data_IF_078237007823
#
_entry.id   IF_078237007823
#
_cell.length_a   1.000
_cell.length_b   1.000
_cell.length_c   1.000
_cell.angle_alpha   90.00
_cell.angle_beta   90.00
_cell.angle_gamma   90.00
#
_symmetry.space_group_name_H-M   'P 1'
#
loop_
_entity.id
_entity.type
_entity.pdbx_description
1 polymer ?
#
# COMPACT_ATOMS: atom_id res chain seq x y z
N UNK A 1 -4.12 13.78 -31.30
CA UNK A 1 -3.49 12.87 -30.87
C UNK A 1 -2.15 13.15 -29.57
N UNK A 2 -2.55 12.01 -28.60
CA UNK A 2 -1.69 12.91 -27.40
C UNK A 2 -0.93 11.87 -26.90
N UNK A 3 -0.02 12.39 -25.50
CA UNK A 3 1.06 11.21 -25.07
C UNK A 3 0.89 11.25 -23.56
N UNK A 4 0.15 10.37 -23.22
CA UNK A 4 -0.51 9.87 -21.66
C UNK A 4 1.19 9.08 -21.00
N UNK A 5 1.85 9.74 -19.93
CA UNK A 5 2.91 9.11 -18.86
C UNK A 5 2.51 8.63 -17.76
N UNK A 6 2.49 7.25 -17.52
CA UNK A 6 2.19 7.39 -16.70
C UNK A 6 3.70 6.69 -15.65
N UNK A 7 3.72 7.15 -14.25
CA UNK A 7 4.97 6.79 -13.75
C UNK A 7 4.65 5.98 -12.33
N UNK A 8 4.95 4.82 -12.57
CA UNK A 8 5.07 3.52 -11.66
C UNK A 8 4.22 2.68 -12.05
N UNK A 9 4.42 1.47 -12.09
CA UNK A 9 3.34 0.53 -12.52
C UNK A 9 3.12 -0.67 -11.34
N UNK A 10 2.95 -0.44 -10.26
CA UNK A 10 2.48 -1.05 -9.21
C UNK A 10 0.79 -1.16 -9.54
N UNK A 11 0.40 -1.34 -8.46
CA UNK A 11 -1.45 -1.59 -7.85
C UNK A 11 -1.72 -0.83 -8.76
N UNK A 12 -1.47 0.84 -8.99
CA UNK A 12 -2.12 1.91 -9.25
C UNK A 12 -2.22 1.51 -10.72
N UNK A 13 -0.78 1.76 -11.40
CA UNK A 13 -0.26 1.98 -12.44
C UNK A 13 -0.59 1.09 -13.84
N UNK A 14 0.05 -0.19 -13.36
CA UNK A 14 -0.53 -1.51 -14.35
C UNK A 14 -2.76 -0.98 -14.67
N UNK A 15 -3.27 -0.99 -14.15
CA UNK A 15 -4.95 -0.86 -14.12
C UNK A 15 -4.99 0.61 -14.73
N UNK A 16 -4.29 1.64 -14.37
CA UNK A 16 -4.41 2.84 -15.16
C UNK A 16 -4.04 2.92 -16.44
N UNK A 17 -2.67 1.56 -17.34
CA UNK A 17 -2.89 2.00 -18.12
C UNK A 17 -3.51 1.06 -19.29
N UNK A 18 -3.74 -0.29 -18.51
CA UNK A 18 -4.97 -0.82 -19.22
C UNK A 18 -6.11 -0.43 -19.56
N UNK A 19 -6.68 0.80 -18.63
CA UNK A 19 -8.10 1.37 -18.35
C UNK A 19 -7.96 2.66 -19.04
N UNK A 20 -7.39 3.48 -19.37
CA UNK A 20 -6.79 4.18 -20.62
C UNK A 20 -6.49 3.74 -21.46
N UNK A 21 -6.00 2.91 -21.57
CA UNK A 21 -6.47 1.88 -23.35
C UNK A 21 -7.42 1.75 -23.53
N UNK A 22 -8.19 1.05 -22.61
CA UNK A 22 -9.95 1.13 -23.15
C UNK A 22 -10.41 1.93 -23.27
N UNK A 23 -10.15 2.91 -22.79
CA UNK A 23 -11.31 4.35 -23.40
C UNK A 23 -10.38 4.81 -24.69
N UNK A 24 -9.11 5.13 -24.96
CA UNK A 24 -8.47 5.55 -25.79
C UNK A 24 -8.23 4.46 -27.34
N UNK A 25 -8.22 5.06 -28.21
CA UNK A 25 -8.22 4.48 -29.85
C UNK A 25 -6.17 4.34 -29.77
N UNK A 26 -5.71 3.33 -30.51
CA UNK A 26 -4.48 3.50 -30.47
C UNK A 26 -3.80 4.67 -31.49
N UNK A 27 -4.17 5.47 -31.94
CA UNK A 27 -3.82 7.20 -32.40
C UNK A 27 -3.42 8.16 -31.09
N UNK A 28 -3.50 7.45 -30.07
CA UNK A 28 -2.86 8.15 -28.62
C UNK A 28 -2.06 7.12 -27.82
N UNK A 29 -0.74 7.56 -27.80
CA UNK A 29 0.33 6.72 -27.05
C UNK A 29 0.48 7.14 -25.86
N UNK A 30 0.71 6.06 -25.37
CA UNK A 30 0.34 5.65 -23.51
C UNK A 30 2.04 5.23 -23.18
N UNK A 31 2.56 5.29 -22.33
CA UNK A 31 4.30 4.94 -21.66
C UNK A 31 4.21 5.13 -20.47
N UNK A 32 4.51 3.77 -20.00
CA UNK A 32 4.96 3.56 -18.62
C UNK A 32 5.85 3.39 -18.13
N UNK A 33 6.44 4.37 -16.65
CA UNK A 33 7.77 4.10 -16.83
C UNK A 33 7.70 3.50 -14.89
N UNK A 34 9.12 2.51 -15.04
CA UNK A 34 8.90 2.09 -13.72
C UNK A 34 10.51 1.93 -13.31
N UNK A 35 11.09 1.81 -11.78
CA UNK A 35 12.45 1.77 -11.56
C UNK A 35 12.27 0.02 -11.97
N UNK A 36 11.62 -0.54 -12.06
CA UNK A 36 11.96 -2.30 -11.80
C UNK A 36 11.54 -2.55 -12.85
N UNK A 37 11.81 -4.19 -13.80
CA UNK A 37 11.33 -4.53 -15.12
C UNK A 37 10.24 -5.46 -14.76
N UNK A 38 9.78 -5.74 -13.55
CA UNK A 38 8.77 -6.54 -13.04
C UNK A 38 7.65 -5.61 -12.19
N UNK A 39 6.37 -6.08 -11.80
CA UNK A 39 5.58 -5.63 -11.33
C UNK A 39 5.56 -7.27 -10.23
N UNK A 40 4.76 -6.67 -8.98
CA UNK A 40 4.85 -6.87 -7.81
C UNK A 40 3.60 -7.41 -6.93
N UNK A 41 2.97 -7.95 -6.87
CA UNK A 41 1.83 -8.32 -6.04
C UNK A 41 2.02 -7.90 -4.42
N UNK A 42 1.92 -7.32 -3.76
CA UNK A 42 2.57 -6.17 -2.47
C UNK A 42 1.57 -7.13 -1.42
N UNK A 43 0.49 -7.62 -1.15
CA UNK A 43 -0.39 -7.91 -0.65
C UNK A 43 -0.36 -9.56 -0.36
N UNK A 44 0.65 -9.87 -0.99
CA UNK A 44 1.34 -11.35 -0.95
C UNK A 44 2.78 -11.65 -0.09
N UNK A 45 3.19 -10.46 -0.17
CA UNK A 45 4.85 -10.25 0.58
C UNK A 45 4.73 -10.74 2.12
N UNK A 46 3.53 -10.70 2.72
CA UNK A 46 3.61 -11.69 4.04
C UNK A 46 3.74 -12.95 3.93
N UNK A 47 3.16 -13.62 2.86
CA UNK A 47 3.36 -14.76 2.76
C UNK A 47 5.06 -15.38 2.24
N UNK A 48 4.99 -14.40 1.32
CA UNK A 48 7.02 -14.70 1.05
C UNK A 48 7.98 -14.17 1.94
N UNK A 49 7.68 -13.42 3.16
CA UNK A 49 8.44 -13.26 4.38
C UNK A 49 8.42 -14.88 5.27
N UNK A 50 7.62 -15.82 4.91
CA UNK A 50 7.50 -17.03 5.77
C UNK A 50 7.69 -17.81 4.61
N UNK A 51 8.12 -17.81 3.91
CA UNK A 51 8.37 -18.77 2.37
C UNK A 51 6.96 -19.65 2.34
N UNK A 52 5.82 -19.03 2.10
CA UNK A 52 4.39 -19.96 1.54
C UNK A 52 4.19 -19.35 0.29
N UNK A 53 4.99 -18.52 -0.37
CA UNK A 53 5.68 -18.12 -1.73
C UNK A 53 6.97 -17.54 -1.80
N UNK A 54 6.80 -18.45 -3.09
CA UNK A 54 8.21 -17.91 -3.81
C UNK A 54 7.95 -16.79 -4.64
N UNK A 55 9.04 -15.83 -4.43
CA UNK A 55 9.38 -14.36 -5.20
C UNK A 55 8.95 -14.63 -6.84
N UNK A 56 8.79 -15.32 -7.71
CA UNK A 56 8.31 -15.32 -8.71
C UNK A 56 7.33 -15.59 -9.02
N UNK A 57 5.89 -16.63 -7.81
CA UNK A 57 4.85 -16.52 -7.75
C UNK A 57 4.44 -14.78 -7.67
N UNK A 58 4.78 -14.00 -6.83
CA UNK A 58 4.05 -12.57 -6.98
C UNK A 58 4.42 -11.69 -7.90
N UNK A 59 5.21 -11.85 -8.59
CA UNK A 59 5.85 -11.01 -9.36
C UNK A 59 5.53 -11.64 -11.02
N UNK A 60 5.51 -10.19 -11.75
CA UNK A 60 5.21 -10.73 -13.29
C UNK A 60 6.16 -9.68 -14.27
N UNK A 61 6.57 -10.07 -15.35
CA UNK A 61 7.41 -8.92 -16.08
C UNK A 61 6.21 -7.83 -16.36
N UNK A 62 6.77 -6.93 -16.46
CA UNK A 62 5.95 -5.76 -16.86
C UNK A 62 5.84 -5.75 -18.65
N UNK A 63 7.02 -5.42 -19.10
CA UNK A 63 7.04 -5.28 -20.50
C UNK A 63 6.29 -6.04 -21.41
N UNK A 64 6.27 -7.87 -21.40
CA UNK A 64 5.01 -8.22 -22.07
C UNK A 64 3.83 -8.44 -22.00
N UNK A 65 3.21 -7.57 -20.83
CA UNK A 65 1.88 -7.26 -20.76
C UNK A 65 1.60 -6.13 -21.29
N UNK A 66 2.11 -5.37 -20.96
CA UNK A 66 1.90 -3.90 -21.63
C UNK A 66 1.89 -4.12 -23.08
N UNK A 67 3.29 -4.69 -24.07
CA UNK A 67 3.45 -4.37 -25.13
C UNK A 67 2.10 -5.64 -25.83
N UNK A 68 1.41 -6.27 -25.40
CA UNK A 68 0.01 -7.43 -26.05
C UNK A 68 -0.87 -6.06 -25.99
N UNK A 69 -0.84 -4.62 -25.57
CA UNK A 69 -2.17 -3.64 -25.09
C UNK A 69 -1.50 -2.75 -26.28
N UNK A 70 0.09 -2.86 -27.05
CA UNK A 70 0.43 -1.34 -27.84
C UNK A 70 0.65 -0.44 -26.38
N UNK A 71 1.03 -0.26 -25.42
CA UNK A 71 1.63 0.52 -24.55
C UNK A 71 2.83 0.07 -24.38
N UNK A 72 3.65 1.54 -24.53
CA UNK A 72 5.10 1.36 -24.00
C UNK A 72 5.76 1.37 -22.92
N UNK A 73 6.89 0.47 -22.84
CA UNK A 73 7.86 0.53 -21.15
C UNK A 73 9.01 1.07 -21.33
N UNK A 74 8.98 1.55 -20.46
CA UNK A 74 10.62 2.09 -20.06
C UNK A 74 10.94 1.70 -18.58
N UNK A 75 11.99 1.02 -17.94
CA UNK A 75 12.45 0.13 -17.08
C UNK A 75 13.58 1.12 -16.35
N UNK A 76 13.41 2.27 -16.38
CA UNK A 76 14.30 3.71 -15.70
C UNK A 76 13.20 4.29 -14.09
N UNK A 77 14.02 5.01 -13.76
CA UNK A 77 13.49 6.26 -12.63
C UNK A 77 13.30 7.02 -13.61
N UNK A 78 12.77 8.27 -12.77
CA UNK A 78 12.17 9.30 -13.43
C UNK A 78 13.43 10.89 -11.74
N UNK A 79 14.15 11.00 -12.65
CA UNK A 79 14.94 11.59 -11.49
C UNK A 79 14.86 13.34 -11.54
N UNK A 80 13.74 13.86 -12.61
CA UNK A 80 13.36 15.22 -12.55
C UNK A 80 11.55 15.73 -13.57
N UNK A 81 11.03 16.41 -12.95
CA UNK A 81 9.60 16.73 -13.51
C UNK A 81 9.78 18.20 -13.49
N UNK A 82 9.89 18.87 -15.25
CA UNK A 82 9.78 19.52 -15.66
C UNK A 82 7.94 20.24 -16.16
N UNK A 83 7.33 20.44 -14.88
CA UNK A 83 5.76 20.43 -14.89
C UNK A 83 5.52 21.55 -15.67
N UNK A 84 5.94 22.56 -15.74
CA UNK A 84 5.53 23.47 -16.76
C UNK A 84 6.03 23.33 -18.29
N UNK A 85 7.10 22.77 -18.51
CA UNK A 85 7.40 22.25 -19.92
C UNK A 85 6.64 21.02 -20.46
N UNK A 86 6.18 20.46 -19.39
CA UNK A 86 5.45 19.02 -19.66
C UNK A 86 6.65 17.60 -20.18
N UNK A 87 7.94 18.05 -19.17
CA UNK A 87 8.67 16.93 -19.77
C UNK A 87 9.23 16.35 -18.01
N UNK A 88 9.86 14.89 -18.77
CA UNK A 88 10.38 14.16 -17.77
C UNK A 88 11.86 14.26 -18.14
N UNK A 89 12.52 13.93 -16.86
CA UNK A 89 13.80 13.57 -17.13
C UNK A 89 14.17 12.39 -16.60
N UNK A 90 14.44 11.06 -17.22
CA UNK A 90 15.00 9.72 -17.11
C UNK A 90 16.49 9.51 -16.56
N UNK A 91 16.66 8.67 -15.52
CA UNK A 91 18.32 8.32 -15.20
C UNK A 91 18.91 8.50 -16.84
N UNK A 92 19.89 8.59 -16.45
CA UNK A 92 21.02 8.66 -17.85
C UNK A 92 20.49 9.69 -18.75
N UNK A 93 19.84 10.79 -18.30
CA UNK A 93 19.59 12.18 -19.29
C UNK A 93 18.40 12.26 -20.36
N UNK A 94 18.03 10.55 -20.47
CA UNK A 94 17.03 10.73 -21.54
C UNK A 94 16.16 11.51 -20.88
N UNK A 95 14.78 12.24 -21.78
CA UNK A 95 13.97 13.10 -21.99
C UNK A 95 12.45 12.53 -22.52
N UNK A 96 11.48 12.62 -21.80
CA UNK A 96 10.52 12.36 -22.31
C UNK A 96 9.49 13.59 -22.05
N UNK A 97 8.26 13.91 -23.50
CA UNK A 97 7.55 14.98 -23.29
C UNK A 97 6.01 14.34 -22.82
N UNK A 98 5.16 15.24 -22.40
CA UNK A 98 3.76 14.28 -22.15
C UNK A 98 2.79 15.61 -22.57
N UNK A 99 1.85 15.06 -22.72
CA UNK A 99 0.20 15.64 -23.14
C UNK A 99 -0.36 15.49 -21.57
N UNK A 100 -0.23 14.29 -20.83
CA UNK A 100 -0.82 14.00 -19.70
C UNK A 100 0.11 13.29 -19.08
N UNK A 101 0.16 13.33 -17.31
CA UNK A 101 0.75 12.85 -16.52
C UNK A 101 0.14 11.96 -15.42
N UNK A 102 0.61 10.28 -15.00
CA UNK A 102 -0.37 9.96 -14.43
C UNK A 102 0.68 9.41 -12.79
N UNK A 103 0.84 9.94 -12.04
CA UNK A 103 1.67 9.41 -11.01
C UNK A 103 0.79 8.45 -10.10
N UNK A 104 1.57 7.62 -10.08
CA UNK A 104 1.17 6.24 -9.37
C UNK A 104 2.95 5.66 -8.50
N UNK A 105 3.74 6.04 -8.29
CA UNK A 105 4.69 5.96 -7.87
C UNK A 105 4.80 4.84 -6.50
N UNK A 106 3.59 5.09 -5.87
CA UNK A 106 3.74 4.87 -4.35
C UNK A 106 4.62 5.60 -3.32
N UNK A 107 4.66 5.06 -2.43
CA UNK A 107 5.59 6.11 -1.44
C UNK A 107 7.35 6.07 -1.60
N UNK A 108 7.99 6.43 -0.81
CA UNK A 108 9.19 6.31 -0.12
C UNK A 108 8.78 5.82 1.31
N UNK A 109 10.11 4.84 1.50
CA UNK A 109 9.76 4.24 2.82
C UNK A 109 10.94 4.80 3.91
N UNK A 110 10.41 5.61 4.98
CA UNK A 110 10.71 6.78 5.30
C UNK A 110 11.53 5.84 7.18
N UNK A 111 12.48 5.27 6.82
CA UNK A 111 12.93 4.41 7.85
C UNK A 111 14.19 6.06 8.33
N UNK A 112 14.77 6.41 7.73
CA UNK A 112 15.58 7.33 8.32
C UNK A 112 14.94 8.22 9.61
N UNK A 113 13.75 7.97 9.67
CA UNK A 113 12.58 8.97 10.57
C UNK A 113 13.14 8.47 11.98
N UNK A 114 13.24 6.66 12.13
CA UNK A 114 13.24 6.26 13.49
C UNK A 114 15.25 6.19 12.85
N UNK A 115 16.43 6.49 14.49
CA UNK A 115 17.33 5.91 14.13
C UNK A 115 17.36 4.15 13.97
N UNK A 116 18.34 3.58 13.36
CA UNK A 116 18.51 2.38 13.04
C UNK A 116 17.64 1.24 12.91
N UNK A 117 16.40 1.99 11.91
CA UNK A 117 15.40 1.11 11.66
C UNK A 117 15.54 1.24 10.22
N UNK A 118 15.00 -0.07 9.31
CA UNK A 118 15.58 -0.40 8.02
C UNK A 118 15.92 -1.78 7.96
N UNK A 119 15.44 -2.34 6.87
CA UNK A 119 16.65 -3.67 6.66
C UNK A 119 17.97 -3.42 6.73
N UNK A 120 18.70 -4.67 7.26
CA UNK A 120 19.76 -5.06 7.24
C UNK A 120 20.86 -5.22 5.95
N UNK A 121 20.57 -5.36 5.27
CA UNK A 121 21.41 -5.23 3.71
C UNK A 121 20.91 -4.45 2.84
N UNK A 122 20.16 -3.84 2.68
CA UNK A 122 19.62 -2.53 1.86
C UNK A 122 20.42 -1.10 1.75
N UNK A 123 21.62 -1.61 2.54
CA UNK A 123 22.37 -0.30 2.31
C UNK A 123 22.28 0.93 3.08
N UNK A 124 21.17 0.75 4.70
CA UNK A 124 21.25 1.25 5.25
C UNK A 124 21.40 1.19 6.54
N UNK A 125 21.81 -0.35 7.08
CA UNK A 125 22.45 -0.49 7.99
C UNK A 125 21.41 -0.52 9.29
N UNK A 126 20.49 -0.67 8.94
CA UNK A 126 19.39 -1.31 10.19
C UNK A 126 19.10 -2.42 11.12
N UNK A 127 18.28 -2.40 11.97
CA UNK A 127 18.27 -3.23 12.31
C UNK A 127 16.92 -4.22 12.83
N UNK A 128 15.83 -3.71 11.40
CA UNK A 128 14.56 -4.34 11.56
C UNK A 128 14.23 -4.75 9.99
N UNK A 129 13.18 -5.23 9.56
CA UNK A 129 12.77 -5.73 8.34
C UNK A 129 11.66 -5.26 8.14
N UNK A 130 11.42 -5.46 6.54
CA UNK A 130 10.42 -5.04 6.29
C UNK A 130 9.27 -5.76 5.43
N UNK A 131 8.27 -5.77 4.98
CA UNK A 131 7.72 -6.51 4.39
C UNK A 131 6.82 -5.63 2.82
N UNK A 132 6.99 -4.43 2.95
CA UNK A 132 6.87 -3.33 2.05
C UNK A 132 7.11 -3.74 0.50
N UNK A 133 8.13 -4.28 0.33
CA UNK A 133 8.53 -5.00 -1.43
C UNK A 133 8.86 -6.19 -1.18
N UNK A 134 8.95 -6.93 -2.10
CA UNK A 134 8.84 -8.40 -2.28
C UNK A 134 10.40 -8.72 -1.93
N UNK A 135 11.44 -7.88 -2.40
CA UNK A 135 12.60 -8.23 -2.27
C UNK A 135 12.74 -7.65 -0.71
N UNK A 136 12.30 -6.71 -0.07
CA UNK A 136 12.48 -6.91 1.36
C UNK A 136 12.17 -8.40 1.94
N UNK A 137 10.74 -8.49 1.61
CA UNK A 137 10.02 -10.11 2.03
C UNK A 137 10.92 -11.32 2.37
N UNK A 138 11.34 -11.24 1.03
CA UNK A 138 12.60 -12.21 0.71
C UNK A 138 13.87 -12.00 1.40
N UNK A 139 14.63 -10.78 1.81
CA UNK A 139 15.55 -10.62 2.52
C UNK A 139 15.16 -11.12 4.07
N UNK A 140 13.94 -10.87 4.30
CA UNK A 140 13.11 -11.30 5.61
C UNK A 140 12.99 -12.94 5.76
N UNK A 141 12.59 -13.33 4.98
CA UNK A 141 12.69 -14.61 4.43
C UNK A 141 13.65 -15.82 5.29
N UNK A 142 15.10 -14.72 4.12
CA UNK A 142 16.49 -15.43 4.73
C UNK A 142 16.89 -15.30 6.16
N UNK A 143 16.36 -14.46 6.92
CA UNK A 143 16.88 -14.22 7.69
C UNK A 143 15.83 -15.28 8.81
N UNK A 144 14.65 -15.25 8.94
CA UNK A 144 13.57 -16.20 9.05
C UNK A 144 14.05 -17.72 9.48
N UNK A 145 14.85 -18.29 8.19
CA UNK A 145 15.17 -19.64 7.94
C UNK A 145 16.68 -19.41 8.86
N UNK A 146 17.62 -19.21 9.56
CA UNK A 146 18.52 -18.31 10.16
C UNK A 146 18.16 -18.58 12.00
N UNK A 147 16.87 -17.98 11.83
CA UNK A 147 15.87 -17.65 12.91
C UNK A 147 15.16 -19.24 13.61
N UNK A 148 15.20 -19.84 12.85
CA UNK A 148 14.43 -20.95 13.08
C UNK A 148 15.34 -21.94 13.73
N UNK A 149 16.43 -22.28 13.56
CA UNK A 149 17.07 -22.61 14.10
C UNK A 149 17.75 -22.70 15.53
N UNK A 150 17.49 -21.10 15.95
CA UNK A 150 17.49 -20.36 17.47
C UNK A 150 16.66 -19.92 17.63
N UNK A 151 15.29 -19.88 17.64
CA UNK A 151 14.36 -18.71 17.62
C UNK A 151 14.47 -18.04 19.10
N UNK A 152 13.37 -16.96 19.25
CA UNK A 152 13.77 -15.86 19.93
C UNK A 152 12.70 -15.01 20.28
N UNK A 153 12.78 -13.99 21.03
CA UNK A 153 11.82 -13.03 20.68
C UNK A 153 11.90 -12.32 19.55
N UNK A 154 10.32 -11.82 19.18
CA UNK A 154 9.95 -11.67 17.90
C UNK A 154 9.09 -10.01 18.01
N UNK A 155 9.48 -9.03 17.32
CA UNK A 155 8.97 -7.55 17.66
C UNK A 155 8.09 -7.53 15.89
N UNK A 156 7.07 -7.23 16.18
CA UNK A 156 6.21 -6.93 14.45
C UNK A 156 5.43 -5.80 15.03
N UNK A 157 5.18 -5.14 13.98
CA UNK A 157 4.39 -3.27 14.41
C UNK A 157 4.67 -2.18 12.91
N UNK A 158 3.94 -1.17 13.50
CA UNK A 158 4.03 0.20 12.75
C UNK A 158 5.02 0.94 13.79
N UNK A 159 5.44 2.09 12.70
CA UNK A 159 6.34 3.08 13.22
C UNK A 159 5.18 4.25 13.16
N UNK A 160 5.83 5.01 14.09
CA UNK A 160 5.13 6.71 13.82
C UNK A 160 4.60 7.01 12.67
N UNK A 161 3.90 7.84 12.23
CA UNK A 161 2.97 7.67 10.49
C UNK A 161 3.34 7.10 10.23
N UNK A 162 3.16 5.85 10.52
CA UNK A 162 2.56 4.59 9.75
C UNK A 162 1.51 5.01 8.96
N UNK A 163 0.98 4.43 7.79
CA UNK A 163 -0.58 5.09 7.17
C UNK A 163 -0.76 3.44 6.55
N UNK A 164 -0.56 2.18 6.74
CA UNK A 164 -0.70 0.51 6.71
C UNK A 164 -0.54 -0.38 7.78
N UNK A 165 -1.62 -0.29 8.64
CA UNK A 165 -1.41 -1.32 9.55
C UNK A 165 -2.01 -2.55 9.81
N UNK A 166 -2.75 -2.42 8.59
CA UNK A 166 -3.30 -3.92 8.02
C UNK A 166 -2.51 -5.12 7.81
N UNK A 167 -1.38 -4.89 6.62
CA UNK A 167 -0.52 -5.74 7.01
C UNK A 167 0.81 -6.44 7.65
N UNK A 168 0.56 -5.20 9.05
CA UNK A 168 1.68 -5.94 10.58
C UNK A 168 0.97 -6.89 11.26
N UNK A 169 -0.18 -6.43 11.41
CA UNK A 169 -1.30 -7.35 11.16
C UNK A 169 -1.83 -9.04 11.27
N UNK A 170 -1.79 -8.77 9.41
CA UNK A 170 -1.77 -9.99 8.79
C UNK A 170 -0.41 -10.31 9.34
N UNK A 171 0.51 -10.25 8.91
CA UNK A 171 2.07 -10.53 9.04
C UNK A 171 2.37 -11.13 10.55
N UNK A 172 2.05 -10.74 11.74
CA UNK A 172 1.87 -10.95 12.78
C UNK A 172 1.52 -12.42 12.70
N UNK A 173 0.02 -12.40 12.43
CA UNK A 173 -0.92 -13.53 12.76
C UNK A 173 -0.47 -14.90 11.75
N UNK A 174 0.36 -14.47 10.53
CA UNK A 174 1.13 -15.97 9.74
C UNK A 174 2.27 -16.15 10.01
N UNK A 175 3.06 -15.28 10.98
CA UNK A 175 3.83 -16.21 11.23
C UNK A 175 4.01 -16.68 12.52
N UNK A 176 2.67 -16.30 13.49
CA UNK A 176 2.43 -17.27 14.89
C UNK A 176 2.01 -18.12 13.88
N UNK A 177 0.82 -18.42 13.19
CA UNK A 177 0.66 -19.47 12.37
C UNK A 177 1.48 -20.57 12.03
N UNK A 178 2.39 -20.18 11.09
CA UNK A 178 3.62 -20.15 10.81
C UNK A 178 4.71 -21.24 11.79
N UNK A 179 4.51 -20.40 12.73
CA UNK A 179 5.53 -20.83 14.01
C UNK A 179 4.99 -21.96 14.76
N UNK A 180 3.31 -22.03 14.41
CA UNK A 180 2.32 -23.14 14.73
C UNK A 180 2.77 -24.44 14.45
N UNK A 181 2.55 -23.93 12.94
CA UNK A 181 2.53 -25.07 11.85
C UNK A 181 4.17 -26.13 12.15
N UNK A 182 5.02 -25.60 12.81
CA UNK A 182 6.53 -25.96 13.05
C UNK A 182 6.99 -26.17 14.42
N UNK A 183 5.58 -25.83 15.23
CA UNK A 183 5.86 -26.74 16.66
C UNK A 183 7.10 -25.69 17.73
N UNK A 184 6.92 -24.03 17.05
CA UNK A 184 7.77 -23.33 17.43
C UNK A 184 7.24 -22.28 18.20
N UNK A 185 5.87 -22.04 18.18
CA UNK A 185 5.59 -20.87 18.87
C UNK A 185 6.21 -20.61 20.57
N UNK A 186 5.93 -21.71 20.91
CA UNK A 186 6.15 -21.76 22.26
C UNK A 186 7.78 -20.96 22.89
N UNK A 187 8.80 -21.26 21.99
CA UNK A 187 9.63 -20.56 21.76
C UNK A 187 10.30 -19.02 21.69
N UNK A 188 8.70 -18.25 21.17
CA UNK A 188 9.02 -17.36 20.44
C UNK A 188 7.85 -16.24 20.92
N UNK A 189 7.94 -15.74 22.05
CA UNK A 189 7.43 -14.56 22.68
C UNK A 189 7.32 -13.54 21.30
N UNK A 190 5.75 -13.03 21.11
CA UNK A 190 5.82 -11.88 19.59
C UNK A 190 5.15 -10.82 20.94
N UNK A 191 5.61 -9.61 20.12
CA UNK A 191 5.38 -8.73 20.92
C UNK A 191 5.00 -7.50 19.67
N UNK A 192 4.18 -6.84 19.74
CA UNK A 192 3.27 -6.02 18.44
C UNK A 192 3.24 -4.61 18.97
N UNK A 193 4.06 -3.75 18.67
CA UNK A 193 4.34 -2.29 18.72
C UNK A 193 3.47 -1.52 17.59
N UNK A 194 2.90 -0.63 17.77
CA UNK A 194 2.04 0.42 17.03
C UNK A 194 1.86 2.12 17.73
N UNK A 195 2.18 2.47 16.68
CA UNK A 195 1.67 3.64 16.68
C UNK A 195 0.29 3.80 16.78
N UNK A 196 -0.80 3.40 16.38
CA UNK A 196 -2.10 3.33 16.80
C UNK A 196 -2.66 3.69 18.43
N UNK A 197 -3.58 4.57 18.64
CA UNK A 197 -4.32 4.45 19.93
C UNK A 197 -4.77 3.16 20.77
N UNK A 198 -5.39 2.24 19.71
CA UNK A 198 -5.60 0.86 20.09
C UNK A 198 -5.61 0.31 19.05
N UNK A 199 -5.39 -1.16 19.60
CA UNK A 199 -5.52 -2.10 18.70
C UNK A 199 -6.43 -2.20 17.42
N UNK A 200 -6.12 -2.31 16.43
CA UNK A 200 -7.37 -2.47 15.25
C UNK A 200 -7.84 -0.62 14.69
N UNK A 201 -7.38 -0.02 15.34
CA UNK A 201 -7.29 1.81 14.78
C UNK A 201 -7.65 1.84 13.25
N UNK A 202 -6.28 1.13 12.59
CA UNK A 202 -6.16 0.63 11.26
C UNK A 202 -6.11 2.12 10.57
N UNK A 203 -5.43 2.93 11.09
CA UNK A 203 -5.42 4.61 10.24
C UNK A 203 -6.56 4.67 9.78
N UNK A 204 -8.11 4.38 10.68
CA UNK A 204 -9.27 4.51 9.87
C UNK A 204 -10.38 4.91 11.15
N UNK A 205 -10.18 5.13 12.57
CA UNK A 205 -10.88 5.36 13.73
C UNK A 205 -11.65 3.74 13.77
N UNK A 206 -10.88 2.84 13.68
CA UNK A 206 -11.53 1.48 13.48
C UNK A 206 -12.32 0.96 12.62
N UNK A 207 -13.07 0.19 11.70
CA UNK A 207 -13.39 -0.41 11.25
C UNK A 207 -14.75 -1.67 11.97
N UNK A 208 -15.83 -1.17 11.81
CA UNK A 208 -17.10 -2.42 12.50
C UNK A 208 -16.42 -2.48 13.68
N UNK A 209 -16.06 -3.55 14.22
CA UNK A 209 -15.85 -4.29 15.46
C UNK A 209 -14.28 -4.81 16.04
N UNK A 210 -13.43 -4.49 14.38
CA UNK A 210 -12.30 -4.34 14.67
C UNK A 210 -10.62 -4.53 15.93
N UNK A 211 -11.81 -3.15 16.71
CA UNK A 211 -11.02 -3.50 17.91
C UNK A 211 -11.07 -4.46 18.64
N UNK A 212 -11.97 -5.24 19.06
CA UNK A 212 -12.41 -6.40 19.97
C UNK A 212 -11.94 -7.11 19.25
N UNK A 213 -12.29 -7.35 17.94
CA UNK A 213 -11.88 -8.80 17.12
C UNK A 213 -10.48 -8.73 17.10
N UNK A 214 -9.36 -7.88 16.96
CA UNK A 214 -8.55 -7.81 16.37
C UNK A 214 -7.18 -8.20 18.29
N UNK A 215 -8.09 -7.39 19.09
CA UNK A 215 -7.41 -7.69 20.60
C UNK A 215 -7.93 -9.37 20.84
N UNK A 216 -9.25 -9.40 20.44
CA UNK A 216 -9.28 -10.78 20.84
C UNK A 216 -8.42 -11.90 20.56
N UNK A 217 -8.05 -12.15 18.90
CA UNK A 217 -6.96 -12.48 18.20
C UNK A 217 -6.23 -12.69 18.88
N UNK A 218 -5.41 -11.40 18.94
CA UNK A 218 -4.23 -10.95 20.03
C UNK A 218 -3.86 -11.91 21.05
N UNK A 219 -4.95 -12.05 22.07
CA UNK A 219 -5.22 -12.93 23.34
C UNK A 219 -4.88 -14.21 23.07
N UNK A 220 -5.68 -14.46 22.31
CA UNK A 220 -6.09 -16.37 21.88
C UNK A 220 -4.74 -17.04 21.40
N UNK A 221 -3.78 -15.85 20.64
CA UNK A 221 -2.54 -15.87 20.18
C UNK A 221 -1.26 -15.75 21.10
N UNK A 222 -1.68 -15.31 22.31
CA UNK A 222 -0.52 -15.03 23.08
C UNK A 222 0.70 -14.04 22.81
N UNK A 223 0.40 -13.35 22.02
CA UNK A 223 0.54 -12.09 21.60
C UNK A 223 0.77 -11.16 22.90
N UNK A 224 1.49 -10.13 22.77
CA UNK A 224 1.73 -9.02 23.81
C UNK A 224 1.72 -7.63 23.04
N UNK A 225 1.39 -6.40 23.34
CA UNK A 225 0.94 -4.84 22.35
C UNK A 225 1.49 -4.03 23.24
N UNK A 226 1.72 -2.88 22.11
CA UNK A 226 2.13 -1.56 23.22
C UNK A 226 1.56 -0.77 21.89
N UNK A 227 0.65 -0.22 22.26
CA UNK A 227 -0.10 1.45 21.46
C UNK A 227 0.10 2.68 21.97
N UNK A 228 -0.14 3.14 21.20
CA UNK A 228 0.03 4.74 21.19
C UNK A 228 2.07 5.13 21.09
N UNK A 229 2.29 4.08 20.89
CA UNK A 229 3.84 3.54 20.84
C UNK A 229 4.77 5.01 19.66
N UNK A 230 5.32 5.47 20.14
CA UNK A 230 6.40 6.28 19.48
C UNK A 230 7.86 5.70 19.53
N UNK A 231 7.88 4.50 18.25
CA UNK A 231 9.41 4.18 18.43
C UNK A 231 10.33 4.94 17.82
N UNK A 232 11.70 5.52 19.02
CA UNK A 232 12.26 6.86 19.44
C UNK A 232 13.68 6.02 18.78
N UNK A 233 13.93 4.74 18.71
CA UNK A 233 15.46 4.52 17.90
C UNK A 233 15.21 2.51 18.02
N UNK A 234 16.26 2.25 17.14
CA UNK A 234 16.18 0.81 17.45
C UNK A 234 17.89 0.70 17.62
N UNK A 235 18.43 -0.54 18.14
CA UNK A 235 19.79 -0.95 18.24
C UNK A 235 19.41 -2.68 18.01
N UNK A 236 20.57 -3.08 18.03
CA UNK A 236 20.96 -4.75 17.54
C UNK A 236 19.99 -5.59 18.43
N UNK A 237 19.44 -6.20 18.74
CA UNK A 237 18.58 -6.62 19.33
C UNK A 237 17.59 -6.07 20.69
N UNK A 238 17.31 -5.13 20.48
CA UNK A 238 16.99 -3.75 20.87
C UNK A 238 15.54 -2.43 20.20
N UNK A 239 14.97 -2.52 20.93
CA UNK A 239 13.80 -1.65 20.19
C UNK A 239 13.39 -0.47 21.76
N UNK A 240 13.68 0.74 21.54
CA UNK A 240 12.93 1.55 22.26
C UNK A 240 12.23 2.26 21.86
N UNK A 241 11.19 2.32 22.62
CA UNK A 241 9.65 3.18 22.45
C UNK A 241 9.18 3.85 23.96
N UNK A 242 8.87 4.98 23.50
CA UNK A 242 8.23 5.66 24.14
C UNK A 242 6.91 5.80 24.16
N UNK A 243 5.48 5.18 25.03
CA UNK A 243 4.13 5.03 25.21
C UNK A 243 3.84 5.92 25.65
N UNK A 244 2.80 6.94 24.77
CA UNK A 244 1.81 8.07 25.30
C UNK A 244 0.76 7.74 25.86
N UNK A 245 -0.15 8.53 26.85
CA UNK A 245 -1.22 8.52 27.15
C UNK A 245 -2.34 8.52 26.15
N UNK A 246 -3.96 8.78 25.97
CA UNK A 246 -4.42 9.74 25.39
C UNK A 246 -4.39 11.04 25.20
N UNK A 247 -3.99 11.72 26.20
CA UNK A 247 -3.10 13.31 26.03
C UNK A 247 -2.01 13.41 25.56
N UNK A 248 -1.26 12.23 25.05
CA UNK A 248 0.10 12.59 24.41
C UNK A 248 1.62 12.54 25.10
N UNK A 249 0.92 12.87 26.66
CA UNK A 249 2.18 12.92 27.55
C UNK A 249 2.65 11.45 27.50
N UNK A 250 4.00 11.12 27.75
CA UNK A 250 4.56 9.87 28.43
C UNK A 250 3.95 9.32 29.58
N UNK A 251 3.63 7.92 29.41
CA UNK A 251 3.16 7.22 29.75
C UNK A 251 4.16 6.25 30.55
N UNK A 252 4.74 5.72 29.62
CA UNK A 252 5.68 4.90 29.99
C UNK A 252 7.13 4.51 29.10
N UNK A 253 8.16 4.64 28.97
CA UNK A 253 9.21 4.12 28.72
C UNK A 253 9.49 2.58 28.18
N UNK A 254 9.95 1.83 27.38
CA UNK A 254 9.74 0.79 27.22
C UNK A 254 11.15 0.11 26.86
N UNK A 255 11.83 -0.65 26.57
CA UNK A 255 13.09 -1.47 26.11
C UNK A 255 12.60 -2.56 25.52
N UNK A 256 12.33 -2.88 24.40
CA UNK A 256 11.66 -4.46 23.54
C UNK A 256 13.13 -5.42 22.80
N UNK A 257 13.28 -6.48 23.72
CA UNK A 257 14.53 -6.89 23.33
C UNK A 257 13.71 -7.99 22.08
N UNK A 258 14.74 -7.92 20.99
CA UNK A 258 13.91 -9.33 20.00
C UNK A 258 15.43 -10.10 19.18
N UNK A 259 15.27 -11.17 18.61
CA UNK A 259 16.14 -11.52 17.73
C UNK A 259 15.44 -11.54 16.01
N UNK A 260 14.78 -10.96 15.97
CA UNK A 260 13.91 -10.86 15.07
C UNK A 260 12.88 -9.56 14.50
N UNK A 261 12.77 -8.60 13.94
CA UNK A 261 11.77 -7.67 13.75
C UNK A 261 11.29 -7.56 12.45
N UNK A 262 9.88 -7.48 12.02
CA UNK A 262 9.30 -7.01 11.21
C UNK A 262 8.49 -5.50 11.43
N UNK A 263 8.66 -3.99 10.76
CA UNK A 263 8.68 -3.20 11.13
C UNK A 263 7.77 -2.50 9.89
N UNK A 264 6.81 -2.19 9.98
CA UNK A 264 6.11 -0.79 8.69
C UNK A 264 6.78 0.55 9.49
N UNK A 265 7.76 1.04 8.08
CA UNK A 265 7.56 2.20 8.47
C UNK A 265 7.01 3.65 7.79
N UNK A 266 7.28 4.81 7.85
CA UNK A 266 6.10 5.54 8.01
C UNK A 266 6.38 6.07 6.73
N UNK A 267 5.35 6.70 6.18
CA UNK A 267 5.17 6.88 4.04
C UNK A 267 5.85 7.98 3.83
N UNK A 268 6.83 8.94 3.09
CA UNK A 268 6.77 10.10 1.64
C UNK A 268 7.25 9.81 1.19
N UNK A 269 6.90 11.26 -0.06
CA UNK A 269 6.80 11.38 -1.23
C UNK A 269 8.22 10.70 -1.91
N UNK A 270 8.20 10.42 -3.02
CA UNK A 270 9.63 9.66 -3.98
C UNK A 270 9.76 11.61 -4.39
N UNK A 271 11.19 11.38 -4.16
CA UNK A 271 12.18 12.52 -3.98
C UNK A 271 12.20 13.45 -5.39
N UNK A 272 11.78 12.97 -6.93
CA UNK A 272 11.57 13.59 -7.76
C UNK A 272 9.99 13.77 -8.21
N UNK A 273 9.00 14.07 -7.63
CA UNK A 273 7.92 13.85 -7.06
C UNK A 273 7.48 15.01 -6.16
N UNK A 274 8.46 15.35 -4.94
CA UNK A 274 8.38 15.97 -4.08
C UNK A 274 9.00 17.59 -4.14
N UNK A 275 9.97 17.71 -5.21
CA UNK A 275 10.49 18.17 -5.81
C UNK A 275 9.58 19.30 -6.54
N UNK A 276 8.59 19.12 -7.16
CA UNK A 276 7.75 19.60 -7.94
C UNK A 276 7.23 20.95 -7.19
N UNK A 277 7.53 22.36 -7.69
CA UNK A 277 6.94 22.99 -6.95
C UNK A 277 5.35 23.03 -7.14
N UNK A 278 4.74 23.37 -5.78
CA UNK A 278 3.42 23.20 -5.83
C UNK A 278 2.19 22.18 -5.46
N UNK A 279 3.60 20.94 -6.47
CA UNK A 279 2.78 19.36 -6.82
C UNK A 279 1.88 18.70 -5.28
N UNK A 280 3.12 19.02 -3.91
CA UNK A 280 3.07 18.14 -3.16
C UNK A 280 2.63 19.30 -1.90
N UNK A 281 2.39 18.07 -1.07
CA UNK A 281 2.38 18.47 0.69
C UNK A 281 4.11 18.51 0.89
N UNK A 282 4.30 19.10 2.57
CA UNK A 282 5.37 18.93 3.00
C UNK A 282 6.00 17.55 3.40
N UNK A 283 5.61 16.62 2.99
CA UNK A 283 5.60 14.78 3.33
C UNK A 283 5.93 14.54 1.99
N UNK A 284 5.96 15.17 0.75
CA UNK A 284 6.06 15.02 -0.95
C UNK A 284 4.98 14.32 -1.07
N UNK A 285 3.93 14.38 -0.58
CA UNK A 285 2.47 13.76 -1.10
C UNK A 285 1.99 14.20 -2.52
N UNK A 286 1.52 13.87 -3.07
CA UNK A 286 0.41 14.84 -4.42
C UNK A 286 -0.60 15.45 -3.94
N UNK A 287 -0.86 16.64 -3.92
CA UNK A 287 -1.82 17.37 -3.62
C UNK A 287 -3.17 17.55 -4.98
N UNK A 288 -3.97 16.45 -4.67
CA UNK A 288 -5.32 16.09 -5.77
C UNK A 288 -6.70 16.88 -5.51
N UNK A 289 -7.50 16.88 -6.08
CA UNK A 289 -8.78 17.18 -5.93
C UNK A 289 -9.82 16.31 -6.09
N UNK A 290 -10.94 16.25 -5.93
CA UNK A 290 -12.27 15.27 -6.15
C UNK A 290 -12.26 14.53 -7.40
N UNK A 291 -11.24 14.93 -8.45
CA UNK A 291 -11.06 14.36 -9.73
C UNK A 291 -10.04 13.60 -9.89
N UNK A 292 -9.01 13.57 -8.72
CA UNK A 292 -7.78 13.09 -8.74
C UNK A 292 -7.08 13.87 -9.95
N UNK A 293 -6.72 15.24 -10.45
CA UNK A 293 -6.25 16.08 -10.79
C UNK A 293 -5.68 16.82 -9.63
N UNK A 294 -4.36 17.08 -9.96
CA UNK A 294 -3.29 17.82 -9.27
C UNK A 294 -3.87 19.70 -9.16
N UNK A 295 -3.92 20.16 -7.61
CA UNK A 295 -4.61 21.69 -7.75
C UNK A 295 -3.45 22.29 -8.15
N UNK A 296 -2.69 22.18 -8.35
CA UNK A 296 -1.15 23.34 -9.16
C UNK A 296 -0.87 22.90 -10.95
N UNK A 297 -1.55 21.58 -11.07
CA UNK A 297 -0.86 21.60 -12.34
C UNK A 297 -2.14 20.23 -13.14
N UNK A 298 -3.24 21.28 -14.53
CA UNK A 298 -4.65 20.97 -15.34
C UNK A 298 -3.80 19.29 -15.97
N UNK A 299 -3.08 18.95 -16.36
CA UNK A 299 -2.79 17.56 -16.76
C UNK A 299 -2.04 16.78 -16.30
N UNK A 300 -1.70 16.82 -14.60
CA UNK A 300 -1.41 16.08 -14.23
C UNK A 300 -2.23 15.28 -13.43
N UNK A 301 -2.47 14.29 -12.84
CA UNK A 301 -3.06 13.29 -12.39
C UNK A 301 -2.32 12.12 -11.33
N UNK A 302 -3.23 12.03 -10.18
CA UNK A 302 -2.67 11.00 -9.15
C UNK A 302 -3.46 9.85 -8.31
N UNK A 303 -2.65 8.65 -8.30
CA UNK A 303 -3.49 7.76 -7.12
C UNK A 303 -2.45 7.01 -6.59
N UNK A 304 -3.39 6.43 -6.22
CA UNK A 304 -2.31 5.34 -4.75
C UNK A 304 -1.50 6.18 -3.97
N UNK A 305 -0.62 5.62 -2.80
CA UNK A 305 -0.14 5.88 -1.79
C UNK A 305 0.40 7.27 -1.83
N UNK A 306 1.02 7.51 -3.57
CA UNK A 306 1.63 9.10 -2.88
C UNK A 306 0.67 10.02 -3.21
N UNK A 307 -0.69 10.00 -2.51
CA UNK A 307 -1.91 10.87 -3.09
C UNK A 307 -1.58 11.70 -1.25
N UNK A 308 -1.84 12.89 -1.05
CA UNK A 308 -2.07 13.30 0.36
C UNK A 308 -3.46 12.74 0.36
N UNK A 309 -3.47 12.11 1.70
CA UNK A 309 -4.93 12.09 2.49
C UNK A 309 -4.99 12.11 3.65
N UNK A 310 -5.46 13.50 4.01
CA UNK A 310 -5.03 13.03 5.91
C UNK A 310 -5.54 12.57 6.54
N UNK A 311 -5.16 12.28 7.83
CA UNK A 311 -5.54 11.20 8.92
C UNK A 311 -7.01 11.73 9.13
N UNK A 312 -7.65 10.79 9.38
CA UNK A 312 -9.26 10.79 9.87
C UNK A 312 -9.60 11.04 10.89
N UNK A 313 -8.49 11.05 12.29
CA UNK A 313 -8.26 11.61 13.05
C UNK A 313 -6.40 12.17 13.64
N UNK A 314 -6.64 12.92 15.00
CA UNK A 314 -5.41 12.96 15.33
C UNK A 314 -5.32 12.55 16.57
N UNK A 315 -3.92 11.73 16.76
CA UNK A 315 -4.11 10.50 17.73
C UNK A 315 -2.29 10.76 18.61
N UNK A 316 -2.24 10.55 19.42
CA UNK A 316 -1.05 11.06 20.54
C UNK A 316 0.12 10.60 20.02
N UNK A 317 0.72 9.62 19.29
CA UNK A 317 1.26 9.27 18.28
C UNK A 317 0.84 9.24 16.69
N UNK A 318 1.21 10.14 16.19
CA UNK A 318 0.84 9.92 14.49
C UNK A 318 0.78 8.93 13.75
N UNK A 319 -0.79 8.93 13.12
CA UNK A 319 -1.01 7.85 12.67
C UNK A 319 -1.90 8.33 10.92
N UNK A 320 -1.29 7.57 9.78
CA UNK A 320 -1.80 8.23 8.54
C UNK A 320 -2.79 7.26 8.24
N UNK A 321 -3.38 7.78 7.00
CA UNK A 321 -4.95 7.50 6.58
C UNK A 321 -4.49 6.30 5.30
N UNK A 322 -4.46 4.69 5.47
CA UNK A 322 -4.05 4.24 4.63
C UNK A 322 -5.03 4.20 3.25
N UNK A 323 -3.84 3.87 2.13
CA UNK A 323 -5.20 3.34 0.47
C UNK A 323 -4.97 2.14 0.03
N UNK A 324 -6.05 1.39 0.21
CA UNK A 324 -6.59 -0.19 0.10
C UNK A 324 -6.52 -0.50 -1.73
N UNK A 325 -6.17 -1.57 -1.79
CA UNK A 325 -6.46 -1.71 -3.72
C UNK A 325 -7.26 -1.35 -4.22
N UNK A 326 -8.26 -1.69 -3.27
CA UNK A 326 -10.17 -1.12 -4.20
C UNK A 326 -9.96 0.28 -4.70
N UNK A 327 -9.95 0.89 -2.72
CA UNK A 327 -9.80 2.73 -3.21
C UNK A 327 -8.86 3.12 -4.34
N UNK A 328 -7.58 2.64 -4.46
CA UNK A 328 -6.57 2.74 -5.96
C UNK A 328 -7.52 2.78 -7.44
N UNK A 329 -8.10 1.31 -7.23
CA UNK A 329 -8.86 1.41 -8.57
C UNK A 329 -9.43 2.13 -8.75
N UNK A 330 -10.36 2.55 -7.58
CA UNK A 330 -11.58 3.78 -7.84
C UNK A 330 -11.07 5.33 -8.30
N UNK A 331 -10.15 5.58 -7.79
CA UNK A 331 -9.07 6.54 -8.17
C UNK A 331 -8.63 6.65 -9.42
N UNK A 332 -8.14 5.35 -10.05
CA UNK A 332 -7.38 5.21 -11.60
C UNK A 332 -8.71 5.09 -12.24
N UNK A 333 -9.97 4.72 -11.95
CA UNK A 333 -11.16 4.80 -12.86
C UNK A 333 -11.68 6.07 -13.18
N UNK A 334 -11.28 7.05 -11.90
CA UNK A 334 -11.93 8.00 -12.19
C UNK A 334 -10.38 8.96 -13.14
N UNK A 335 -9.67 8.71 -13.20
CA UNK A 335 -8.60 9.53 -13.88
C UNK A 335 -8.21 9.26 -15.69
N UNK A 336 -9.04 8.00 -15.69
CA UNK A 336 -8.56 7.13 -17.15
C UNK A 336 -10.00 7.74 -17.77
N UNK A 337 -11.18 8.28 -17.26
CA UNK A 337 -12.61 8.73 -17.52
C UNK A 337 -12.11 9.96 -17.78
N UNK A 338 -11.35 10.70 -17.00
CA UNK A 338 -11.41 12.24 -17.17
C UNK A 338 -10.37 12.36 -18.01
N UNK A 339 -9.09 12.02 -18.34
CA UNK A 339 -8.36 12.03 -19.47
C UNK A 339 -8.97 11.60 -20.80
N UNK A 340 -9.54 10.20 -20.93
CA UNK A 340 -10.71 10.43 -22.04
C UNK A 340 -11.69 11.03 -22.28
N UNK A 341 -12.48 12.19 -21.57
CA UNK A 341 -13.26 13.02 -21.59
C UNK A 341 -12.60 14.30 -22.26
N UNK A 342 -11.46 14.69 -21.36
CA UNK A 342 -10.50 16.04 -21.89
C UNK A 342 -10.32 15.88 -23.65
N UNK A 343 -9.69 14.27 -23.56
CA UNK A 343 -9.46 14.44 -24.88
C UNK A 343 -10.33 14.73 -26.14
N UNK A 344 -11.64 13.98 -26.03
CA UNK A 344 -12.70 14.19 -26.32
C UNK A 344 -13.55 15.51 -26.48
N UNK A 345 -13.04 16.70 -25.83
CA UNK A 345 -13.88 17.83 -25.32
C UNK A 345 -14.94 17.96 -24.53
N UNK A 346 -15.13 16.77 -23.51
CA UNK A 346 -15.98 16.57 -22.93
C UNK A 346 -15.57 17.35 -21.00
N UNK A 347 -16.80 17.39 -20.46
CA UNK A 347 -16.52 17.75 -19.17
C UNK A 347 -15.72 16.26 -18.34
N UNK A 348 -14.27 16.82 -17.69
CA UNK A 348 -13.80 15.71 -16.81
C UNK A 348 -14.24 15.72 -15.42
N UNK A 349 -15.16 15.09 -15.45
CA UNK A 349 -16.15 15.50 -13.94
C UNK A 349 -16.60 13.72 -13.15
N UNK A 350 -15.15 12.93 -14.00
CA UNK A 350 -15.01 11.59 -13.23
C UNK A 350 -14.95 11.34 -11.82
N UNK A 351 -15.24 11.09 -10.75
CA UNK A 351 -15.15 11.15 -9.02
C UNK A 351 -14.82 9.59 -8.68
N UNK A 352 -13.99 8.94 -8.07
CA UNK A 352 -14.17 7.59 -7.33
C UNK A 352 -14.85 7.75 -6.14
N UNK A 353 -15.58 6.91 -5.66
CA UNK A 353 -16.12 6.71 -4.61
C UNK A 353 -15.34 5.89 -3.43
N UNK A 354 -13.65 5.92 -3.52
CA UNK A 354 -12.73 5.31 -2.44
C UNK A 354 -13.22 4.57 -1.54
N UNK A 355 -13.88 3.71 -1.80
CA UNK A 355 -14.86 2.61 -1.11
C UNK A 355 -13.55 1.22 -1.07
N UNK A 356 -13.70 1.07 0.70
CA UNK A 356 -12.98 -0.05 0.98
C UNK A 356 -13.65 -1.46 1.02
N UNK A 357 -12.55 -2.61 0.37
CA UNK A 357 -12.49 -3.95 0.81
C UNK A 357 -11.44 -4.30 1.09
N UNK A 358 -11.08 -4.95 1.87
CA UNK A 358 -10.25 -5.68 2.76
C UNK A 358 -9.80 -7.07 3.26
N UNK A 359 -9.10 -7.94 2.80
CA UNK A 359 -8.92 -9.14 3.12
C UNK A 359 -7.53 -9.69 3.57
N UNK A 360 -7.85 -9.81 5.32
CA UNK A 360 -6.11 -10.05 5.98
C UNK A 360 -6.32 -11.36 5.91
N UNK A 361 -4.97 -12.11 5.92
CA UNK A 361 -4.73 -13.41 6.49
C UNK A 361 -4.13 -13.73 7.91
N UNK A 362 -4.88 -14.86 8.42
CA UNK A 362 -4.18 -14.91 9.64
C UNK A 362 -3.56 -16.50 9.56
N UNK A 363 -3.35 -17.26 8.59
CA UNK A 363 -3.19 -18.64 8.02
C UNK A 363 -3.57 -19.45 8.23
N UNK A 364 -4.61 -19.54 9.39
CA UNK A 364 -5.86 -20.93 9.36
C UNK A 364 -6.95 -20.15 9.24
N UNK A 365 -7.07 -18.88 9.45
CA UNK A 365 -8.38 -17.93 9.27
C UNK A 365 -8.36 -16.96 8.45
N UNK A 366 -8.78 -15.88 8.60
CA UNK A 366 -8.74 -14.10 7.84
C UNK A 366 -9.74 -13.33 8.58
N UNK A 367 -9.49 -12.27 8.13
CA UNK A 367 -10.38 -10.87 8.80
C UNK A 367 -10.53 -10.08 7.51
N UNK A 368 -11.94 -10.04 7.50
CA UNK A 368 -12.15 -8.98 5.98
C UNK A 368 -13.39 -7.75 6.67
N UNK A 369 -12.75 -6.84 5.93
CA UNK A 369 -13.35 -5.24 6.23
C UNK A 369 -14.22 -4.97 4.55
N UNK A 370 -15.31 -4.21 5.12
CA UNK A 370 -16.01 -3.51 4.17
C UNK A 370 -15.98 -2.05 4.36
N UNK A 371 -15.32 -0.68 4.05
CA UNK A 371 -16.13 0.45 4.60
C UNK A 371 -16.56 1.27 3.15
N UNK A 372 -17.73 2.02 3.09
CA UNK A 372 -18.13 2.59 1.85
C UNK A 372 -18.70 3.73 2.53
N UNK A 373 -17.86 4.99 2.06
CA UNK A 373 -16.41 5.10 1.37
C UNK A 373 -15.92 4.85 3.25
N UNK A 374 -13.91 4.01 2.41
CA UNK A 374 -13.23 3.73 3.04
C UNK A 374 -12.92 5.37 4.39
N UNK A 375 -13.11 6.59 3.85
CA UNK A 375 -12.84 7.85 4.73
C UNK A 375 -14.30 8.35 5.21
N UNK A 376 -14.21 8.34 6.48
CA UNK A 376 -15.23 8.60 7.58
C UNK A 376 -16.23 9.87 6.71
N UNK A 377 -17.40 9.60 6.62
CA UNK A 377 -18.27 9.46 7.29
C UNK A 377 -19.09 7.94 6.34
N UNK A 378 -19.31 6.76 7.03
CA UNK A 378 -19.44 5.60 6.05
C UNK A 378 -21.16 4.96 6.48
N UNK A 379 -21.73 4.75 5.14
CA UNK A 379 -22.98 4.79 5.16
C UNK A 379 -22.74 2.92 5.62
N UNK A 380 -21.66 1.87 4.93
CA UNK A 380 -21.54 0.66 5.50
C UNK A 380 -20.05 0.38 5.96
N UNK A 381 -20.29 -0.30 7.13
CA UNK A 381 -19.23 -0.40 8.02
C UNK A 381 -18.74 -1.81 9.13
N UNK A 382 -18.38 -2.85 8.80
CA UNK A 382 -18.59 -4.07 9.35
C UNK A 382 -16.92 -4.82 9.10
N UNK A 383 -16.75 -5.38 10.23
CA UNK A 383 -15.59 -6.84 10.37
C UNK A 383 -16.07 -7.46 10.88
N UNK A 384 -15.37 -8.52 10.14
CA UNK A 384 -15.75 -10.22 10.45
C UNK A 384 -14.34 -10.90 9.79
N UNK A 385 -14.67 -11.95 10.43
CA UNK A 385 -13.45 -13.11 10.71
C UNK A 385 -13.84 -14.50 10.00
N UNK A 386 -12.96 -15.30 9.60
CA UNK A 386 -13.39 -17.19 9.33
C UNK A 386 -12.69 -17.47 7.94
N UNK A 387 -12.41 -18.91 8.05
CA UNK A 387 -11.65 -19.76 7.51
C UNK A 387 -11.94 -19.20 6.09
N UNK A 388 -13.25 -18.76 5.60
CA UNK A 388 -12.97 -18.12 4.36
C UNK A 388 -12.36 -17.34 3.54
N UNK A 389 -12.05 -16.08 4.76
CA UNK A 389 -11.41 -14.75 3.97
C UNK A 389 -10.20 -15.80 3.87
N UNK A 390 -9.24 -16.63 4.32
CA UNK A 390 -8.17 -17.26 4.17
C UNK A 390 -8.03 -17.35 2.64
N UNK A 391 -9.32 -18.58 2.40
CA UNK A 391 -9.70 -18.74 0.52
C UNK A 391 -9.67 -17.49 -0.13
N UNK A 392 -10.39 -16.66 0.22
CA UNK A 392 -10.59 -15.81 -0.18
C UNK A 392 -9.44 -14.55 -0.98
N UNK A 393 -8.63 -14.89 0.09
CA UNK A 393 -7.09 -13.77 -0.40
C UNK A 393 -6.58 -14.82 -1.24
N UNK A 394 -6.07 -16.15 -1.16
CA UNK A 394 -5.40 -16.91 -2.10
C UNK A 394 -6.64 -16.77 -3.25
N UNK A 395 -7.52 -17.05 -3.45
CA UNK A 395 -8.36 -16.29 -4.49
C UNK A 395 -8.15 -15.23 -5.41
N UNK A 396 -7.98 -14.04 -4.40
CA UNK A 396 -7.58 -12.87 -4.88
C UNK A 396 -6.53 -12.62 -5.64
N UNK A 397 -5.52 -13.69 -5.00
CA UNK A 397 -4.42 -13.24 -5.46
C UNK A 397 -4.24 -13.41 -6.66
N UNK A 398 -4.49 -14.77 -6.96
CA UNK A 398 -4.26 -15.64 -8.45
C UNK A 398 -5.45 -14.16 -9.28
N UNK A 399 -6.54 -13.86 -8.82
CA UNK A 399 -7.40 -13.52 -9.67
C UNK A 399 -7.17 -11.68 -10.47
N UNK A 400 -5.84 -11.19 -8.99
CA UNK A 400 -5.60 -10.61 -9.74
C UNK A 400 -3.97 -10.36 -10.30
N UNK A 401 -3.52 -11.19 -10.36
CA UNK A 401 -2.12 -11.89 -10.95
C UNK A 401 -2.48 -11.96 -12.64
N UNK A 402 -3.48 -12.93 -12.63
CA UNK A 402 -4.50 -12.84 -13.94
C UNK A 402 -4.80 -11.83 -14.68
N UNK A 403 -5.64 -11.01 -13.80
CA UNK A 403 -5.59 -9.84 -14.28
C UNK A 403 -4.73 -8.31 -14.61
N UNK A 404 -3.78 -8.65 -14.19
CA UNK A 404 -2.38 -7.97 -14.58
C UNK A 404 -1.91 -8.48 -15.69
N UNK A 405 -1.86 -10.10 -16.34
CA UNK A 405 -1.03 -10.47 -17.45
C UNK A 405 -2.16 -10.29 -18.17
N UNK A 406 -3.41 -10.52 -18.25
CA UNK A 406 -4.08 -10.22 -19.79
C UNK A 406 -4.01 -8.58 -19.73
N UNK A 407 -4.07 -8.11 -19.46
CA UNK A 407 -4.34 -6.42 -19.88
C UNK A 407 -5.14 -6.05 -19.28
N UNK A 408 -6.72 -6.46 -18.17
CA UNK A 408 -7.70 -6.34 -17.63
C UNK A 408 -7.91 -5.05 -16.78
N UNK A 409 -8.72 -4.33 -16.56
CA UNK A 409 -8.39 -3.35 -15.14
C UNK A 409 -9.47 -3.85 -14.34
N UNK A 410 -11.06 -3.81 -15.51
CA UNK A 410 -11.99 -4.16 -14.89
C UNK A 410 -12.76 -5.31 -15.28
N UNK A 411 -12.62 -6.86 -15.04
CA UNK A 411 -13.56 -7.83 -15.63
C UNK A 411 -14.92 -7.09 -15.86
N UNK A 412 -15.89 -8.22 -16.85
CA UNK A 412 -17.07 -7.30 -16.29
C UNK A 412 -17.87 -8.29 -15.53
N UNK A 413 -17.82 -9.49 -15.06
CA UNK A 413 -18.10 -10.15 -14.13
C UNK A 413 -17.96 -9.62 -12.38
N UNK A 414 -16.88 -8.61 -12.54
CA UNK A 414 -16.50 -8.14 -11.54
C UNK A 414 -17.46 -6.79 -11.24
N UNK A 415 -17.84 -6.39 -12.41
CA UNK A 415 -18.41 -4.71 -12.77
C UNK A 415 -19.82 -5.06 -11.87
N UNK A 416 -20.74 -6.37 -12.31
CA UNK A 416 -22.29 -6.65 -11.87
C UNK A 416 -22.37 -6.98 -10.73
N UNK A 417 -21.35 -8.26 -10.49
CA UNK A 417 -21.13 -8.74 -9.14
C UNK A 417 -20.82 -7.16 -7.75
N UNK A 418 -19.93 -6.89 -8.01
CA UNK A 418 -19.72 -5.83 -6.82
C UNK A 418 -20.66 -4.43 -6.83
N UNK A 419 -21.09 -4.17 -8.32
CA UNK A 419 -22.50 -3.42 -8.28
C UNK A 419 -23.27 -3.93 -7.51
N UNK A 420 -24.32 -5.32 -7.49
CA UNK A 420 -25.18 -5.66 -7.25
C UNK A 420 -24.68 -5.91 -5.00
N UNK A 421 -23.21 -6.02 -5.20
CA UNK A 421 -23.03 -5.78 -3.35
C UNK A 421 -23.21 -4.04 -3.11
N UNK A 422 -23.28 -3.25 -4.00
CA UNK A 422 -23.53 -1.72 -3.32
C UNK A 422 -21.99 -0.93 -3.60
N UNK A 423 -21.01 -1.92 -4.40
CA UNK A 423 -20.10 -1.94 -4.21
C UNK A 423 -19.70 -1.12 -5.72
N UNK A 424 -19.64 0.33 -6.03
CA UNK A 424 -19.22 0.80 -6.92
C UNK A 424 -18.10 1.44 -7.20
N UNK A 425 -16.83 1.56 -8.29
CA UNK A 425 -15.57 2.19 -8.42
C UNK A 425 -15.92 3.99 -8.65
N UNK A 426 -17.36 3.89 -8.87
CA UNK A 426 -17.44 5.94 -9.65
C UNK A 426 -18.85 6.03 -8.82
N UNK A 427 -18.49 7.22 -8.70
CA UNK A 427 -19.86 7.89 -8.30
C UNK A 427 -20.12 8.00 -9.13
N UNK A 428 -21.91 7.57 -9.27
CA UNK A 428 -23.22 7.73 -9.96
C UNK A 428 -23.22 9.21 -10.97
N UNK A 429 -23.37 9.88 -11.93
CA UNK A 429 -23.44 10.96 -11.85
C UNK A 429 -25.06 11.07 -11.97
N UNK A 430 -25.55 12.02 -10.64
CA UNK A 430 -27.25 12.24 -10.97
C UNK A 430 -27.90 12.18 -11.94
N UNK A 431 -28.66 11.52 -12.58
CA UNK A 431 -29.37 12.29 -13.99
C UNK A 431 -29.86 13.63 -13.32
N UNK A 432 -29.58 14.36 -14.16
CA UNK A 432 -30.42 15.75 -14.00
C UNK A 432 -31.83 15.88 -14.62
#
# INVERSE_FOLDING_TARGET
MAHIVIIGAGIGGMPAAYEIRELLDSAHRITVLNTTDYFQFVPSNPWVAVGWREREQVTIPIAPCLARKGIDFIAKAVSHIDADANRLTLDGGQTLDYDYLVITTGPKLAFDEVPGAGPLHSGGGGFTHSICSVDHAHAFYADYKEFLKNPGPVVVGAMPSASCFGPAYEFAMILDTDLRKRKLRNKVPITYITSEPYIGHLGLGGVGDSKSMLESEMRNRDMKWITNAKTTRVEEGKMFVTQLDDLGNVYKEHEVGFKLSMMLPAFKGVDAIAAVPNLCNPRGFVLIDEFQRSKAYRNIFSAGVCVAIPPVETTPVPTGTPKTGYMIESMVGAIAHNIADEIAGRPAESKGTWNAICLADMGDTGAAFVALPQIPPRNVNWFKKGKWVHLAKIAFEKYFMRKIRKGNSEPVYEKYVLKALGIVRLVEKRKV
#
